data_IF_107235756879
#
_entry.id   IF_107235756879
#
_cell.length_a   1.000
_cell.length_b   1.000
_cell.length_c   1.000
_cell.angle_alpha   90.00
_cell.angle_beta   90.00
_cell.angle_gamma   90.00
#
_symmetry.space_group_name_H-M   'P 1'
#
loop_
_entity.id
_entity.type
_entity.pdbx_description
1 polymer ?
#
# COMPACT_ATOMS: atom_id res chain seq x y z
N UNK A 1 3.91 -4.20 -6.93
CA UNK A 1 2.76 -3.80 -8.09
C UNK A 1 2.61 -2.44 -7.61
N UNK A 2 2.57 -1.41 -8.72
CA UNK A 2 1.95 -0.32 -8.25
C UNK A 2 0.56 -0.30 -8.04
N UNK A 3 -0.13 0.28 -7.38
CA UNK A 3 -1.52 0.56 -6.46
C UNK A 3 -2.33 0.64 -7.63
N UNK A 4 -1.81 1.02 -9.24
CA UNK A 4 -3.12 1.23 -10.11
C UNK A 4 -3.98 -0.18 -11.16
N UNK A 5 -4.97 0.19 -11.01
CA UNK A 5 -5.68 -0.78 -11.88
C UNK A 5 -4.90 -0.67 -13.28
N UNK A 6 -4.68 0.53 -13.69
CA UNK A 6 -4.89 0.80 -15.17
C UNK A 6 -3.71 -0.12 -15.99
N UNK A 7 -2.87 -0.46 -14.97
CA UNK A 7 -1.45 -1.53 -15.44
C UNK A 7 -1.65 -2.42 -15.95
N UNK A 8 -2.95 -3.09 -14.75
CA UNK A 8 -2.89 -4.07 -14.94
C UNK A 8 -4.33 -4.32 -15.71
N UNK A 9 -5.17 -3.73 -15.94
CA UNK A 9 -5.97 -3.48 -17.55
C UNK A 9 -5.31 -3.79 -18.58
N UNK A 10 -4.27 -2.67 -18.79
CA UNK A 10 -3.66 -3.02 -20.26
C UNK A 10 -2.75 -4.54 -20.26
N UNK A 11 -2.74 -4.85 -19.22
CA UNK A 11 -1.78 -6.45 -19.07
C UNK A 11 -3.12 -7.68 -19.15
N UNK A 12 -4.48 -7.19 -19.54
CA UNK A 12 -5.19 -8.33 -19.59
C UNK A 12 -5.48 -9.29 -18.02
N UNK A 13 -5.18 -8.18 -16.77
CA UNK A 13 -4.86 -8.96 -15.96
C UNK A 13 -5.70 -9.15 -14.85
N UNK A 14 -6.37 -9.68 -13.69
CA UNK A 14 -7.26 -9.34 -13.17
C UNK A 14 -7.49 -7.66 -12.84
N UNK A 15 -8.74 -7.30 -12.33
CA UNK A 15 -8.60 -5.64 -11.83
C UNK A 15 -8.14 -5.38 -10.76
N UNK A 16 -8.00 -6.11 -9.66
CA UNK A 16 -7.55 -5.87 -8.04
C UNK A 16 -6.27 -7.34 -8.04
N UNK A 17 -5.17 -6.52 -7.10
CA UNK A 17 -4.46 -7.98 -6.75
C UNK A 17 -4.35 -7.35 -4.79
N UNK A 18 -3.55 -8.01 -4.27
CA UNK A 18 -3.32 -7.99 -2.70
C UNK A 18 -2.65 -6.07 -2.62
N UNK A 19 -2.00 -5.58 -2.93
CA UNK A 19 -1.47 -4.49 -3.47
C UNK A 19 -2.30 -3.31 -3.58
N UNK A 20 -3.30 -3.23 -4.71
CA UNK A 20 -4.31 -2.51 -4.79
C UNK A 20 -5.47 -2.63 -3.57
N UNK A 21 -6.20 -3.60 -3.11
CA UNK A 21 -6.55 -3.88 -1.90
C UNK A 21 -6.47 -3.38 -0.55
N UNK A 22 -4.63 -3.25 -0.27
CA UNK A 22 -4.07 -3.03 0.42
C UNK A 22 -3.97 -1.57 0.57
N UNK A 23 -3.73 -0.76 -0.28
CA UNK A 23 -4.35 0.16 -1.01
C UNK A 23 -5.56 1.16 -0.64
N UNK A 24 -6.43 0.33 -1.33
CA UNK A 24 -8.19 0.94 -0.76
C UNK A 24 -8.15 0.78 0.65
N UNK A 25 -7.68 -0.70 1.35
CA UNK A 25 -8.12 -0.35 3.05
C UNK A 25 -7.33 0.95 3.59
N UNK A 26 -6.17 0.45 3.62
CA UNK A 26 -4.97 1.90 3.38
C UNK A 26 -5.51 3.22 3.48
N UNK A 27 -6.14 3.71 2.44
CA UNK A 27 -6.76 4.97 2.27
C UNK A 27 -8.03 5.18 2.88
N UNK A 28 -9.25 4.27 2.75
CA UNK A 28 -10.42 3.77 3.76
C UNK A 28 -9.75 4.30 5.26
N UNK A 29 -8.92 3.61 5.58
CA UNK A 29 -8.97 3.59 7.17
C UNK A 29 -8.03 5.48 7.26
N UNK A 30 -7.35 6.20 6.52
CA UNK A 30 -7.18 7.43 6.94
C UNK A 30 -8.12 8.26 6.22
N UNK A 31 -8.71 8.04 5.25
CA UNK A 31 -10.14 8.97 5.33
C UNK A 31 -10.84 9.05 6.64
N UNK A 32 -11.37 9.84 6.88
CA UNK A 32 -12.60 10.61 7.99
C UNK A 32 -14.02 10.04 7.35
N UNK A 33 -14.93 9.65 8.34
CA UNK A 33 -15.94 9.63 7.97
C UNK A 33 -16.84 11.20 7.37
N UNK A 34 -16.20 12.05 7.53
CA UNK A 34 -16.72 13.08 7.27
C UNK A 34 -15.61 14.31 7.02
N UNK A 35 -14.93 14.21 6.51
CA UNK A 35 -13.67 15.43 6.51
C UNK A 35 -14.60 16.78 5.55
N UNK A 36 -13.83 18.05 5.87
CA UNK A 36 -13.76 18.47 5.16
C UNK A 36 -13.17 18.38 3.22
N UNK A 37 -13.15 19.57 2.55
CA UNK A 37 -12.59 18.93 1.04
C UNK A 37 -11.06 19.61 1.95
N UNK A 38 -10.67 20.51 2.51
CA UNK A 38 -9.18 20.55 3.04
C UNK A 38 -8.73 19.55 3.97
N UNK A 39 -9.30 18.70 5.09
CA UNK A 39 -8.87 17.44 5.32
C UNK A 39 -8.93 16.58 4.51
N UNK A 40 -9.25 16.13 3.45
CA UNK A 40 -9.11 15.40 2.66
C UNK A 40 -7.65 15.98 1.54
N UNK A 41 -7.80 16.57 1.20
CA UNK A 41 -6.73 17.07 0.62
C UNK A 41 -5.09 16.92 1.50
N UNK A 42 -5.13 16.92 2.44
CA UNK A 42 -4.20 16.56 3.86
C UNK A 42 -3.92 15.24 3.55
N UNK A 43 -4.93 14.78 4.05
CA UNK A 43 -4.92 12.99 4.15
C UNK A 43 -4.66 12.42 2.84
N UNK A 44 -4.69 13.05 1.50
CA UNK A 44 -4.29 12.75 0.42
C UNK A 44 -2.48 12.81 0.13
N UNK A 45 -2.56 13.83 0.65
CA UNK A 45 -0.87 14.59 0.89
C UNK A 45 -0.05 13.33 1.51
N UNK A 46 -0.22 13.07 2.88
CA UNK A 46 -0.07 12.30 3.80
C UNK A 46 0.51 11.04 3.38
N UNK A 47 -0.80 10.33 2.49
CA UNK A 47 -0.59 9.05 1.66
C UNK A 47 0.38 9.29 0.81
N UNK A 48 0.34 10.55 0.03
CA UNK A 48 1.23 10.91 -1.37
C UNK A 48 3.23 10.63 -0.79
N UNK A 49 3.19 11.16 0.43
CA UNK A 49 4.37 11.43 1.03
C UNK A 49 4.79 10.08 1.72
N UNK A 50 4.15 9.04 2.15
CA UNK A 50 4.53 8.03 2.51
C UNK A 50 4.69 6.77 1.01
N UNK A 51 3.71 7.01 0.20
CA UNK A 51 4.09 6.10 -0.73
C UNK A 51 5.60 6.90 -1.58
N UNK A 52 6.09 8.00 -1.86
CA UNK A 52 7.18 8.12 -2.17
C UNK A 52 8.09 7.92 -1.40
N UNK A 53 8.05 7.99 -0.11
CA UNK A 53 9.19 7.52 1.03
C UNK A 53 9.60 5.52 0.49
N UNK A 54 8.48 5.04 0.41
CA UNK A 54 8.26 3.85 -0.17
C UNK A 54 8.92 3.58 -1.32
N UNK A 55 8.75 4.27 -1.85
CA UNK A 55 9.36 4.53 -3.69
C UNK A 55 11.04 4.77 -3.65
N UNK A 56 11.30 5.53 -3.28
CA UNK A 56 12.47 6.29 -2.62
C UNK A 56 13.67 4.94 -2.02
N UNK A 57 13.15 4.05 -1.29
CA UNK A 57 13.50 2.95 -0.28
C UNK A 57 13.74 1.64 -1.33
N UNK A 58 12.78 1.66 -2.36
CA UNK A 58 12.72 0.25 -3.31
C UNK A 58 13.21 0.95 -3.96
N UNK A 59 13.70 2.44 -4.75
CA UNK A 59 14.52 2.45 -5.59
C UNK A 59 16.32 2.35 -5.23
N UNK A 60 16.61 2.88 -4.03
CA UNK A 60 17.63 2.73 -3.09
C UNK A 60 17.66 0.99 -2.71
N UNK A 61 17.14 0.01 -3.05
CA UNK A 61 17.36 -1.19 -3.33
C UNK A 61 16.81 -1.79 -1.56
N UNK A 62 16.47 -0.62 -0.52
CA UNK A 62 15.87 -1.01 0.71
C UNK A 62 14.39 -1.58 0.83
N UNK A 63 14.67 -2.98 1.11
CA UNK A 63 13.47 -3.69 0.87
C UNK A 63 13.44 -3.98 2.62
N UNK A 64 12.92 -3.47 2.68
CA UNK A 64 12.16 -3.48 4.26
C UNK A 64 11.07 -4.53 4.59
N UNK A 65 11.69 -5.70 4.86
CA UNK A 65 10.97 -6.88 5.10
C UNK A 65 10.60 -7.38 6.40
N UNK A 66 9.30 -5.91 6.76
CA UNK A 66 8.39 -5.98 7.72
C UNK A 66 7.99 -7.54 7.64
N UNK A 67 8.41 -8.61 8.14
CA UNK A 67 7.36 -9.45 8.54
C UNK A 67 7.25 -9.42 9.96
N UNK A 68 6.01 -9.15 9.80
CA UNK A 68 4.91 -9.59 10.98
C UNK A 68 5.35 -10.79 11.51
N UNK A 69 5.95 -10.50 13.10
CA UNK A 69 6.60 -11.76 13.95
C UNK A 69 5.23 -12.99 13.74
N UNK A 70 4.31 -13.05 13.74
CA UNK A 70 3.04 -13.79 13.76
C UNK A 70 3.42 -14.92 12.38
N UNK A 71 3.82 -14.07 11.41
CA UNK A 71 4.49 -14.74 10.53
C UNK A 71 6.00 -15.28 10.59
N UNK A 72 6.37 -15.01 11.69
CA UNK A 72 8.32 -15.58 11.40
C UNK A 72 7.79 -16.75 12.60
N UNK A 73 6.44 -16.87 13.07
CA UNK A 73 6.59 -17.77 14.39
C UNK A 73 5.88 -19.24 13.34
N UNK A 74 5.38 -18.92 12.34
CA UNK A 74 4.40 -19.87 11.81
C UNK A 74 5.24 -20.41 10.84
N UNK A 75 6.47 -19.74 10.24
CA UNK A 75 7.03 -20.23 8.82
C UNK A 75 8.17 -21.39 9.77
N UNK A 76 8.94 -21.07 11.14
CA UNK A 76 9.41 -21.82 11.90
C UNK A 76 8.66 -23.23 12.11
N UNK A 77 6.85 -23.03 12.36
CA UNK A 77 6.15 -24.01 12.90
C UNK A 77 6.68 -25.32 11.55
N UNK A 78 6.68 -24.73 10.18
CA UNK A 78 6.31 -25.04 9.16
C UNK A 78 7.17 -26.30 8.47
N UNK A 79 8.74 -25.71 9.10
CA UNK A 79 9.72 -26.23 8.42
C UNK A 79 9.99 -27.73 9.26
#
# INVERSE_FOLDING_TARGET
AIWSCFSRLNNQLPRSNNSNEGWHRAVQHSVRLNPSIYESIKDLQMEQHAILIMAAQLQAGLVKKVKRVKYELLNEQLQ
#
